data_IF_049151141651
#
_entry.id   IF_049151141651
#
_cell.length_a   1.000
_cell.length_b   1.000
_cell.length_c   1.000
_cell.angle_alpha   90.00
_cell.angle_beta   90.00
_cell.angle_gamma   90.00
#
_symmetry.space_group_name_H-M   'P 1'
#
loop_
_entity.id
_entity.type
_entity.pdbx_description
1 polymer ?
#
# COMPACT_ATOMS: atom_id res chain seq x y z
N UNK A 1 29.71 5.17 22.52
CA UNK A 1 28.84 4.08 21.47
C UNK A 1 30.26 4.01 20.34
N UNK A 2 30.30 2.79 20.19
CA UNK A 2 31.79 2.25 19.04
C UNK A 2 31.71 3.35 17.83
N UNK A 3 32.47 3.65 17.24
CA UNK A 3 32.73 4.07 15.82
C UNK A 3 33.08 2.70 14.89
N UNK A 4 33.11 1.58 15.31
CA UNK A 4 32.84 0.69 14.65
C UNK A 4 32.28 0.00 13.57
N UNK A 5 31.25 0.91 13.28
CA UNK A 5 30.24 0.49 12.19
C UNK A 5 30.53 1.66 10.70
N UNK A 6 31.41 2.59 11.39
CA UNK A 6 32.13 3.15 10.17
C UNK A 6 33.11 2.97 9.17
N UNK A 7 33.59 1.87 9.34
CA UNK A 7 34.82 1.36 8.84
C UNK A 7 34.14 0.25 7.32
N UNK A 8 32.57 0.02 7.63
CA UNK A 8 32.12 -1.01 7.30
C UNK A 8 31.16 -0.15 6.01
N UNK A 9 30.69 0.76 5.78
CA UNK A 9 30.03 2.14 5.14
C UNK A 9 30.87 2.25 3.55
N UNK A 10 30.72 1.49 2.92
CA UNK A 10 30.74 1.44 1.94
C UNK A 10 29.99 1.88 0.95
N UNK A 11 30.03 2.27 -0.39
CA UNK A 11 28.97 2.67 -1.07
C UNK A 11 27.97 1.89 -2.00
N UNK A 12 28.74 0.45 -1.87
CA UNK A 12 27.91 -0.65 -2.07
C UNK A 12 26.98 -1.28 -1.00
N UNK A 13 27.26 -1.11 0.51
CA UNK A 13 26.92 -1.39 1.81
C UNK A 13 26.13 -0.50 2.59
N UNK A 14 26.28 0.85 2.10
CA UNK A 14 25.24 2.20 2.36
C UNK A 14 24.01 1.94 1.55
N UNK A 15 23.86 1.66 -0.11
CA UNK A 15 22.73 1.50 -0.81
C UNK A 15 21.84 0.22 -0.60
N UNK A 16 21.14 0.05 -0.81
CA UNK A 16 19.71 -1.43 -1.73
C UNK A 16 20.79 -1.48 -3.08
N UNK A 17 21.18 -2.51 -2.90
CA UNK A 17 20.96 -2.85 -4.92
C UNK A 17 20.16 -2.64 -5.64
N UNK A 18 20.81 -1.67 -6.66
CA UNK A 18 19.66 -1.55 -7.85
C UNK A 18 19.17 -3.00 -8.41
N UNK A 19 17.80 -2.82 -7.87
CA UNK A 19 17.22 -3.99 -8.64
C UNK A 19 17.24 -4.62 -9.83
N UNK A 20 17.22 -5.83 -9.98
CA UNK A 20 17.18 -6.33 -11.82
C UNK A 20 16.20 -5.99 -12.28
N UNK A 21 15.96 -6.12 -13.56
CA UNK A 21 15.05 -5.77 -14.16
C UNK A 21 13.81 -6.41 -14.34
N UNK A 22 13.84 -7.61 -13.76
CA UNK A 22 12.98 -8.45 -14.04
C UNK A 22 12.48 -8.06 -12.28
N UNK A 23 12.86 -7.95 -11.19
CA UNK A 23 12.80 -7.37 -9.86
C UNK A 23 11.76 -6.12 -9.89
N UNK A 24 12.12 -5.50 -10.68
CA UNK A 24 11.68 -3.61 -11.17
C UNK A 24 10.44 -4.12 -11.29
N UNK A 25 10.29 -4.74 -12.70
CA UNK A 25 8.63 -5.39 -13.45
C UNK A 25 8.25 -5.96 -12.17
N UNK A 26 8.04 -6.93 -11.84
CA UNK A 26 7.17 -7.69 -10.58
C UNK A 26 6.92 -6.56 -9.29
N UNK A 27 7.60 -5.72 -8.84
CA UNK A 27 7.63 -4.54 -7.98
C UNK A 27 6.14 -3.55 -8.58
N UNK A 28 6.69 -3.00 -9.97
CA UNK A 28 5.55 -2.59 -10.82
C UNK A 28 4.32 -3.25 -10.56
N UNK A 29 3.88 -4.32 -11.07
CA UNK A 29 3.11 -5.11 -11.03
C UNK A 29 2.47 -5.68 -9.90
N UNK A 30 2.98 -6.18 -9.05
CA UNK A 30 2.35 -5.51 -7.48
C UNK A 30 1.81 -4.71 -6.86
N UNK A 31 2.46 -3.53 -7.12
CA UNK A 31 1.95 -2.17 -6.86
C UNK A 31 0.75 -2.09 -7.43
N UNK A 32 0.48 -2.10 -8.24
CA UNK A 32 -0.80 -2.30 -9.26
C UNK A 32 -2.07 -2.95 -8.86
N UNK A 33 -1.42 -4.10 -8.57
CA UNK A 33 -2.61 -5.16 -8.28
C UNK A 33 -3.17 -4.82 -6.81
N UNK A 34 -2.37 -4.58 -5.78
CA UNK A 34 -2.72 -3.49 -4.77
C UNK A 34 -3.39 -2.64 -4.80
N UNK A 35 -2.82 -1.76 -5.44
CA UNK A 35 -3.70 -0.62 -5.78
C UNK A 35 -5.25 -0.51 -6.37
N UNK A 36 -5.39 -1.53 -6.92
CA UNK A 36 -6.53 -2.31 -7.76
C UNK A 36 -7.44 -2.96 -7.10
N UNK A 37 -6.99 -3.32 -6.01
CA UNK A 37 -7.64 -4.77 -4.98
C UNK A 37 -8.14 -3.46 -4.18
N UNK A 38 -6.97 -2.22 -3.58
CA UNK A 38 -7.93 -1.31 -2.54
C UNK A 38 -8.94 -0.45 -3.21
N UNK A 39 -8.70 0.12 -4.20
CA UNK A 39 -9.45 0.80 -4.59
C UNK A 39 -10.87 0.30 -4.94
N UNK A 40 -10.91 -0.95 -5.41
CA UNK A 40 -12.63 -1.96 -5.35
C UNK A 40 -13.18 -1.83 -4.20
N UNK A 41 -12.23 -2.12 -2.78
CA UNK A 41 -12.87 -2.36 -1.52
C UNK A 41 -13.55 -1.05 -1.07
N UNK A 42 -12.71 -0.19 -1.65
CA UNK A 42 -12.73 1.23 -1.01
C UNK A 42 -14.28 1.95 -1.89
N UNK A 43 -14.67 1.32 -2.98
CA UNK A 43 -16.23 1.48 -3.76
C UNK A 43 -16.87 0.94 -3.00
N UNK A 44 -16.54 -0.31 -2.89
CA UNK A 44 -17.94 -1.31 -2.17
C UNK A 44 -18.09 -0.78 -0.70
N UNK A 45 -16.86 -0.32 0.69
CA UNK A 45 -16.98 0.12 1.18
C UNK A 45 -17.98 1.52 1.45
N UNK A 46 -17.13 2.61 0.35
CA UNK A 46 -18.82 3.81 0.09
C UNK A 46 -19.92 3.52 0.25
N UNK A 47 -20.16 2.70 -0.81
CA UNK A 47 -21.49 1.79 -1.52
C UNK A 47 -22.46 1.61 -0.47
N UNK A 48 -21.84 0.67 0.77
CA UNK A 48 -22.09 -0.07 1.90
C UNK A 48 -22.72 1.14 2.90
N UNK A 49 -21.60 1.86 2.82
CA UNK A 49 -21.90 3.47 4.22
C UNK A 49 -22.99 3.89 3.66
N UNK A 50 -23.03 4.45 2.39
CA UNK A 50 -24.16 4.93 2.04
C UNK A 50 -25.44 4.48 2.14
N UNK A 51 -25.52 3.36 1.42
CA UNK A 51 -26.76 2.44 1.89
C UNK A 51 -27.67 2.23 3.55
N UNK A 52 -26.35 2.04 4.06
CA UNK A 52 -26.83 1.76 5.40
C UNK A 52 -26.99 2.95 6.23
N UNK A 53 -26.96 4.31 5.86
CA UNK A 53 -27.10 5.51 5.88
C UNK A 53 -28.69 6.31 5.75
N UNK A 54 -28.92 5.72 4.26
CA UNK A 54 -29.89 5.60 4.15
C UNK A 54 -30.87 4.71 4.51
N UNK A 55 -30.56 3.40 4.97
CA UNK A 55 -31.56 2.80 5.99
C UNK A 55 -31.79 3.22 7.10
N UNK A 56 -30.74 3.68 7.90
CA UNK A 56 -30.62 4.32 9.06
C UNK A 56 -31.78 5.57 9.28
N UNK A 57 -32.19 6.01 8.38
CA UNK A 57 -32.66 7.47 7.63
C UNK A 57 -33.99 6.70 8.04
N UNK A 58 -34.33 5.99 7.13
CA UNK A 58 -35.56 5.78 5.95
C UNK A 58 -36.36 4.98 8.26
N UNK A 59 -35.55 4.34 8.53
CA UNK A 59 -36.18 3.44 10.50
C UNK A 59 -36.17 4.44 10.88
N UNK A 60 -35.82 5.54 10.80
CA UNK A 60 -36.07 7.09 11.59
C UNK A 60 -37.22 7.69 11.39
N UNK A 61 -37.73 7.78 9.93
CA UNK A 61 -38.67 8.06 9.56
C UNK A 61 -39.80 7.14 9.63
N UNK A 62 -40.11 5.78 10.09
CA UNK A 62 -41.05 5.09 10.30
C UNK A 62 -41.37 5.62 11.31
#
# INVERSE_FOLDING_TARGET
MSDSNKENLTKDTLFKPNPSRMEAKTATTDKAARAIMQSERDAVDAKTARLRAARLKREQSE
#
